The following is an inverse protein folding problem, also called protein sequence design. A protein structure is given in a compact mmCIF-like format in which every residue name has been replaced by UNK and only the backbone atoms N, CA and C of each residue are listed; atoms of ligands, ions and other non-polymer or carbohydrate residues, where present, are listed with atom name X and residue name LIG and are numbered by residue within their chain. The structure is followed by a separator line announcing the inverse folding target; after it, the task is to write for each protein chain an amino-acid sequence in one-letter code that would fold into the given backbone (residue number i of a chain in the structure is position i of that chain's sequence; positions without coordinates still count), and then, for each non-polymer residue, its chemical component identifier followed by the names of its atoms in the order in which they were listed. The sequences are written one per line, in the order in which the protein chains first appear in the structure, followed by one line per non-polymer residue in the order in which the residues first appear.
data_IF_227140473752
#
_entry.id   IF_227140473752
#
_cell.length_a   1.000
_cell.length_b   1.000
_cell.length_c   1.000
_cell.angle_alpha   90.00
_cell.angle_beta   90.00
_cell.angle_gamma   90.00
#
_symmetry.space_group_name_H-M   'P 1'
#
loop_
_entity.id
_entity.type
_entity.pdbx_description
1 polymer ?
#
# COMPACT_ATOMS: atom_id res chain seq x y z
N UNK A 1 -12.94 -11.00 -1.83
CA UNK A 1 -12.89 -10.46 -0.56
C UNK A 1 -13.90 -11.09 0.37
N UNK A 2 -14.39 -11.62 0.62
CA UNK A 2 -15.63 -12.03 1.27
C UNK A 2 -15.26 -12.08 2.80
N UNK A 3 -13.98 -12.91 3.19
CA UNK A 3 -14.03 -12.75 4.14
C UNK A 3 -13.42 -11.71 5.63
N UNK A 4 -13.28 -10.81 4.91
CA UNK A 4 -12.92 -9.82 5.17
C UNK A 4 -14.20 -8.91 5.83
N UNK A 5 -15.27 -9.17 5.02
CA UNK A 5 -16.59 -8.42 5.57
C UNK A 5 -17.10 -8.29 6.89
N UNK A 6 -17.66 -7.44 7.29
CA UNK A 6 -18.19 -6.91 8.68
C UNK A 6 -19.78 -6.57 7.87
N UNK A 7 -20.65 -6.85 9.34
CA UNK A 7 -21.66 -6.55 9.47
C UNK A 7 -21.48 -5.09 10.34
N UNK A 8 -21.82 -3.92 9.55
CA UNK A 8 -21.73 -2.30 10.42
C UNK A 8 -23.24 -1.87 10.18
N UNK A 9 -23.48 -1.68 11.16
CA UNK A 9 -24.76 -0.92 11.09
C UNK A 9 -24.81 0.63 11.05
N UNK A 10 -23.93 1.63 11.33
CA UNK A 10 -23.78 2.63 10.58
C UNK A 10 -23.16 2.43 9.31
N UNK A 11 -24.28 3.57 8.26
CA UNK A 11 -24.26 3.53 6.80
C UNK A 11 -22.62 4.09 6.20
N UNK A 12 -22.47 5.08 7.61
CA UNK A 12 -20.98 6.32 6.21
C UNK A 12 -19.45 5.20 6.70
N UNK A 13 -19.61 4.74 8.12
CA UNK A 13 -18.38 3.66 8.08
C UNK A 13 -18.68 2.64 7.52
N UNK A 14 -19.94 1.64 7.33
CA UNK A 14 -20.05 0.75 6.63
C UNK A 14 -19.92 1.45 4.72
N UNK A 15 -20.01 2.56 4.50
CA UNK A 15 -19.68 2.83 2.66
C UNK A 15 -18.16 2.58 3.04
N UNK A 16 -17.55 3.45 3.85
CA UNK A 16 -16.15 3.68 3.50
C UNK A 16 -15.30 2.40 3.68
N UNK A 17 -15.59 1.43 4.72
CA UNK A 17 -15.38 0.11 4.60
C UNK A 17 -15.14 -0.85 3.54
N UNK A 18 -16.43 -1.24 3.08
CA UNK A 18 -16.71 -1.27 1.68
C UNK A 18 -16.04 -0.69 0.47
N UNK A 19 -15.63 0.36 0.24
CA UNK A 19 -15.06 1.47 -0.51
C UNK A 19 -13.63 0.76 -0.52
N UNK A 20 -12.81 0.92 0.94
CA UNK A 20 -11.55 0.40 1.13
C UNK A 20 -11.37 -1.29 0.20
N UNK A 21 -12.75 -2.14 1.14
CA UNK A 21 -12.54 -3.77 0.69
C UNK A 21 -12.37 -3.79 -1.50
N UNK A 22 -13.51 -3.09 -1.91
CA UNK A 22 -13.10 -3.38 -3.23
C UNK A 22 -12.32 -2.32 -4.00
N UNK A 23 -11.50 -1.49 -3.61
CA UNK A 23 -10.31 -1.22 -4.51
C UNK A 23 -9.47 -2.27 -3.92
N UNK A 24 -8.94 -2.81 -2.38
CA UNK A 24 -8.20 -3.82 -2.24
C UNK A 24 -8.59 -4.96 -3.07
N UNK A 25 -9.76 -5.39 -3.11
CA UNK A 25 -10.08 -6.38 -4.71
C UNK A 25 -9.42 -6.32 -5.77
N UNK A 26 -9.52 -4.85 -6.29
CA UNK A 26 -9.77 -4.76 -8.04
C UNK A 26 -7.96 -4.71 -8.25
N UNK A 27 -7.50 -3.82 -7.24
CA UNK A 27 -6.10 -4.38 -7.03
C UNK A 27 -5.08 -5.47 -7.25
N UNK A 28 -5.99 -6.89 -6.01
CA UNK A 28 -5.12 -7.62 -6.58
C UNK A 28 -5.90 -8.46 -7.71
N UNK A 29 -6.78 -8.59 -8.32
CA UNK A 29 -7.47 -8.72 -9.51
C UNK A 29 -5.99 -8.07 -10.28
N UNK A 30 -6.39 -6.93 -10.69
CA UNK A 30 -5.42 -6.51 -11.73
C UNK A 30 -3.89 -7.51 -11.26
N UNK A 31 -3.15 -7.28 -10.20
CA UNK A 31 -2.13 -7.91 -9.78
C UNK A 31 -2.10 -9.26 -10.42
N UNK A 32 -2.96 -10.43 -10.11
CA UNK A 32 -3.35 -11.22 -10.44
C UNK A 32 -3.17 -11.29 -12.26
N UNK A 33 -4.37 -10.92 -12.93
CA UNK A 33 -4.15 -10.79 -14.02
C UNK A 33 -2.68 -10.28 -14.94
N UNK A 34 -1.98 -9.33 -14.29
CA UNK A 34 -0.52 -9.40 -15.11
C UNK A 34 0.07 -10.61 -14.82
N UNK A 35 0.27 -11.22 -13.43
CA UNK A 35 1.31 -12.17 -13.60
C UNK A 35 0.80 -13.58 -14.21
N UNK A 36 -1.06 -13.70 -14.73
CA UNK A 36 -1.27 -14.63 -15.68
C UNK A 36 -0.85 -14.54 -17.13
N UNK A 37 -0.50 -13.35 -17.08
CA UNK A 37 -0.10 -12.57 -18.48
C UNK A 37 1.13 -13.21 -18.55
N UNK A 38 2.18 -12.36 -17.82
CA UNK A 38 3.53 -12.90 -17.84
C UNK A 38 3.70 -13.74 -17.79
N UNK A 39 3.21 -15.04 -17.27
CA UNK A 39 3.55 -16.23 -17.41
C UNK A 39 3.00 -17.39 -17.86
N UNK A 40 1.95 -16.88 -19.03
CA UNK A 40 1.46 -17.88 -19.92
C UNK A 40 1.42 -17.06 -21.69
N UNK A 41 1.27 -15.68 -21.39
CA UNK A 41 1.14 -14.95 -22.38
C UNK A 41 2.38 -15.28 -24.02
N UNK A 42 1.60 -15.89 -25.02
CA UNK A 42 2.45 -16.48 -26.14
C UNK A 42 1.87 -15.23 -27.10
N UNK A 43 2.63 -14.32 -27.73
CA UNK A 43 2.23 -12.84 -28.49
C UNK A 43 2.90 -13.60 -29.86
N UNK A 44 1.88 -13.93 -30.90
CA UNK A 44 2.28 -14.67 -32.39
C UNK A 44 3.28 -13.29 -33.02
N UNK A 45 4.20 -14.07 -33.66
CA UNK A 45 4.85 -12.97 -34.39
C UNK A 45 4.39 -11.62 -35.16
N UNK A 46 3.64 -11.74 -35.35
CA UNK A 46 2.44 -11.12 -36.58
C UNK A 46 1.87 -9.68 -35.30
N UNK A 47 1.85 -10.02 -34.28
CA UNK A 47 1.47 -8.95 -33.37
C UNK A 47 2.38 -8.01 -32.79
N UNK A 48 3.58 -8.19 -32.45
CA UNK A 48 5.05 -7.95 -31.83
C UNK A 48 5.65 -6.20 -32.42
N UNK A 49 5.10 -5.99 -33.79
CA UNK A 49 4.64 -4.48 -33.47
C UNK A 49 3.85 -3.82 -33.11
N UNK A 50 2.84 -3.89 -33.22
CA UNK A 50 1.12 -3.81 -33.01
C UNK A 50 1.40 -2.66 -31.77
N UNK A 51 1.45 -1.54 -31.95
CA UNK A 51 1.36 -0.53 -31.02
C UNK A 51 0.46 -0.26 -29.91
N UNK A 52 1.21 -0.13 -28.79
CA UNK A 52 0.74 -0.28 -27.36
C UNK A 52 0.36 1.11 -26.88
N UNK A 53 -0.94 1.80 -27.13
CA UNK A 53 -0.70 3.33 -26.59
C UNK A 53 -1.63 3.36 -25.31
N UNK A 54 -1.17 4.41 -24.67
CA UNK A 54 -2.14 4.59 -23.43
C UNK A 54 -3.41 5.34 -23.37
N UNK A 55 -3.28 6.32 -24.77
CA UNK A 55 -4.50 6.62 -25.44
C UNK A 55 -4.00 7.59 -26.45
N UNK A 56 -4.98 8.04 -27.53
CA UNK A 56 -4.89 8.11 -28.53
C UNK A 56 -4.79 9.55 -28.31
N UNK A 57 -5.04 10.29 -27.25
CA UNK A 57 -4.84 11.86 -27.32
C UNK A 57 -3.67 12.01 -26.68
N UNK A 58 -2.65 11.24 -26.32
CA UNK A 58 -0.93 11.23 -26.29
C UNK A 58 -0.25 10.77 -27.06
N UNK A 59 1.07 11.82 -27.57
CA UNK A 59 2.25 11.57 -28.13
C UNK A 59 2.63 10.15 -27.88
N UNK A 60 2.89 9.50 -28.69
CA UNK A 60 4.00 7.82 -28.30
C UNK A 60 5.23 7.84 -27.62
N UNK A 61 5.65 8.88 -27.46
CA UNK A 61 6.70 9.30 -26.64
C UNK A 61 6.66 9.77 -25.18
N UNK A 62 5.06 9.65 -24.70
CA UNK A 62 4.75 9.74 -23.21
C UNK A 62 4.77 8.35 -22.97
N UNK A 63 4.64 7.18 -23.36
CA UNK A 63 4.85 5.88 -23.05
C UNK A 63 6.06 5.24 -23.69
N UNK A 64 6.61 4.47 -22.19
CA UNK A 64 8.26 3.85 -22.65
C UNK A 64 8.07 2.53 -23.03
N UNK A 65 6.48 1.95 -23.15
CA UNK A 65 6.30 0.62 -23.53
C UNK A 65 5.30 1.10 -24.61
N UNK A 66 6.37 1.03 -26.08
CA UNK A 66 5.61 1.61 -27.12
C UNK A 66 4.66 -0.02 -28.47
N UNK A 67 5.15 -0.52 -28.07
CA UNK A 67 4.86 -2.15 -29.09
C UNK A 67 4.96 -2.85 -27.70
N UNK A 68 4.53 -4.59 -28.51
CA UNK A 68 4.27 -5.93 -27.85
C UNK A 68 5.95 -6.63 -27.86
N UNK A 69 6.66 -6.18 -28.20
CA UNK A 69 7.98 -6.53 -28.59
C UNK A 69 8.89 -6.30 -26.99
N UNK A 70 8.55 -4.48 -26.55
CA UNK A 70 8.90 -4.34 -25.55
C UNK A 70 8.27 -4.97 -24.20
N UNK A 71 7.17 -4.88 -24.07
CA UNK A 71 6.26 -5.85 -23.07
C UNK A 71 7.03 -7.70 -23.09
N UNK A 72 7.48 -8.18 -23.81
CA UNK A 72 7.76 -9.41 -23.97
C UNK A 72 9.12 -8.80 -23.69
N UNK A 73 10.06 -8.22 -23.40
CA UNK A 73 10.79 -7.86 -23.15
C UNK A 73 11.06 -7.86 -21.61
N UNK A 74 10.11 -6.67 -21.22
CA UNK A 74 9.95 -6.85 -19.67
C UNK A 74 9.60 -8.21 -18.92
N UNK A 75 8.88 -8.81 -19.64
CA UNK A 75 8.59 -10.19 -19.16
C UNK A 75 9.39 -11.04 -19.26
N UNK A 76 10.14 -11.31 -20.10
CA UNK A 76 11.72 -11.97 -19.88
C UNK A 76 12.78 -12.02 -19.21
N UNK A 77 12.95 -9.86 -18.57
CA UNK A 77 13.16 -9.57 -17.43
C UNK A 77 13.14 -9.72 -16.49
N UNK A 78 11.92 -10.58 -16.13
CA UNK A 78 11.10 -9.98 -14.78
C UNK A 78 10.35 -8.44 -14.22
N UNK A 79 10.79 -7.68 -14.87
CA UNK A 79 10.71 -6.14 -14.82
C UNK A 79 9.50 -5.82 -14.87
N UNK A 80 8.35 -6.59 -16.00
CA UNK A 80 7.07 -6.18 -15.68
C UNK A 80 6.25 -6.80 -14.65
N UNK A 81 6.71 -8.00 -13.99
CA UNK A 81 6.39 -8.69 -13.03
C UNK A 81 6.40 -7.28 -11.53
N UNK A 82 7.46 -7.29 -11.09
CA UNK A 82 8.62 -5.99 -10.25
C UNK A 82 7.37 -5.00 -10.51
N UNK A 83 7.47 -4.20 -11.64
CA UNK A 83 6.28 -2.79 -12.03
C UNK A 83 5.09 -3.66 -11.08
N UNK A 84 4.32 -4.26 -11.73
CA UNK A 84 3.13 -4.62 -11.18
C UNK A 84 3.19 -4.93 -9.43
N UNK A 85 3.84 -5.45 -9.39
CA UNK A 85 4.04 -5.65 -7.41
C UNK A 85 3.95 -4.63 -7.18
N UNK A 86 5.00 -3.45 -7.50
CA UNK A 86 5.50 -1.92 -7.23
C UNK A 86 3.90 -1.25 -6.88
N UNK A 87 3.02 -1.28 -7.91
CA UNK A 87 1.98 -0.98 -8.76
C UNK A 87 0.70 -0.85 -7.46
N UNK A 88 0.67 -2.59 -7.54
CA UNK A 88 -0.02 -3.39 -6.47
C UNK A 88 -0.45 -2.53 -4.93
N UNK A 89 1.20 -2.93 -4.78
CA UNK A 89 1.47 -2.17 -3.24
C UNK A 89 0.91 -0.86 -3.07
N UNK A 90 1.38 -0.18 -3.78
CA UNK A 90 1.27 1.62 -3.78
C UNK A 90 -0.01 1.71 -3.85
N UNK A 91 -1.10 0.94 -4.44
CA UNK A 91 -2.56 1.50 -4.88
C UNK A 91 -3.26 1.31 -3.33
N UNK A 92 -2.64 -0.34 -2.82
CA UNK A 92 -2.59 -0.97 -1.23
C UNK A 92 -2.83 -0.01 -0.26
N UNK A 93 -1.39 1.06 0.01
CA UNK A 93 -1.09 1.80 0.81
C UNK A 93 -1.81 3.09 0.39
N UNK A 94 -2.20 3.57 -0.49
CA UNK A 94 -3.43 4.86 -0.99
C UNK A 94 -4.47 4.39 -0.93
N UNK A 95 -4.91 3.16 -0.55
CA UNK A 95 -6.34 3.09 -0.13
C UNK A 95 -6.81 2.73 1.28
N UNK A 96 -5.63 2.11 1.70
CA UNK A 96 -5.42 2.30 3.35
C UNK A 96 -5.56 3.69 3.99
N UNK A 97 -4.61 4.60 3.60
CA UNK A 97 -4.68 6.07 3.37
C UNK A 97 -6.41 6.87 3.32
N UNK A 98 -6.65 6.36 2.11
CA UNK A 98 -7.98 7.27 1.88
C UNK A 98 -8.82 7.02 3.13
N UNK A 99 -9.31 5.51 3.18
CA UNK A 99 -9.61 4.63 4.52
C UNK A 99 -10.33 5.55 5.62
N UNK A 100 -8.65 5.69 5.80
CA UNK A 100 -8.55 6.23 7.53
C UNK A 100 -8.76 7.93 7.15
N UNK A 101 -8.68 8.43 6.01
CA UNK A 101 -8.97 10.19 5.87
C UNK A 101 -10.10 10.35 5.89
N UNK A 102 -11.05 8.89 5.47
CA UNK A 102 -12.22 9.06 5.16
C UNK A 102 -13.51 9.01 6.82
N UNK A 103 -12.98 7.97 7.81
CA UNK A 103 -13.10 7.36 8.84
C UNK A 103 -12.63 9.09 9.92
N UNK A 104 -11.56 9.59 9.59
CA UNK A 104 -11.24 11.00 9.93
C UNK A 104 -12.30 11.56 9.70
N UNK A 105 -13.03 12.14 8.48
CA UNK A 105 -14.17 13.27 7.94
C UNK A 105 -15.22 12.85 9.19
N UNK A 106 -15.59 11.31 8.91
CA UNK A 106 -16.69 11.27 9.53
C UNK A 106 -17.28 11.18 11.08
N UNK A 107 -15.49 11.41 11.79
CA UNK A 107 -15.29 11.75 12.97
C UNK A 107 -14.81 12.83 13.89
N UNK A 108 -14.78 13.90 12.40
CA UNK A 108 -14.53 15.20 12.89
C UNK A 108 -13.03 15.32 13.58
N UNK A 109 -12.29 14.30 13.13
CA UNK A 109 -11.13 14.19 13.85
C UNK A 109 -10.42 15.88 13.54
N UNK A 110 -9.45 16.66 14.12
CA UNK A 110 -9.02 17.86 14.34
C UNK A 110 -7.63 17.99 14.05
N UNK A 111 -7.26 17.87 12.78
CA UNK A 111 -5.91 18.12 11.85
C UNK A 111 -5.18 18.49 12.99
N UNK A 112 -5.15 19.44 13.96
CA UNK A 112 -4.21 20.16 15.32
C UNK A 112 -3.75 18.59 15.68
N UNK A 113 -4.85 17.88 15.74
CA UNK A 113 -4.08 16.43 17.16
C UNK A 113 -3.47 15.26 16.11
N UNK A 114 -3.59 15.73 14.79
CA UNK A 114 -2.35 15.02 13.76
C UNK A 114 -1.25 15.08 13.52
N UNK A 115 -0.67 16.55 14.05
CA UNK A 115 0.42 17.46 14.21
C UNK A 115 1.72 16.38 14.86
N UNK A 116 1.51 16.19 16.13
CA UNK A 116 2.27 15.21 16.74
C UNK A 116 2.69 14.17 16.42
N UNK A 117 4.03 13.11 16.03
CA UNK A 117 4.29 12.27 15.72
C UNK A 117 3.78 11.41 16.04
N UNK A 118 3.49 9.91 16.33
CA UNK A 118 3.73 8.65 17.09
C UNK A 118 5.74 8.30 17.71
N UNK A 119 5.04 7.91 18.80
CA UNK A 119 6.86 8.03 19.58
C UNK A 119 6.43 6.59 19.78
N UNK A 120 7.97 5.42 19.33
CA UNK A 120 7.90 4.20 19.31
C UNK A 120 9.63 4.44 20.03
N UNK A 121 9.30 4.01 21.54
CA UNK A 121 10.42 3.13 21.79
C UNK A 121 11.12 2.16 21.61
N UNK A 122 12.37 3.02 21.14
CA UNK A 122 13.18 1.01 21.11
C UNK A 122 14.37 1.01 21.60
N UNK A 123 14.73 -0.20 22.40
CA UNK A 123 15.81 -0.34 23.36
C UNK A 123 16.94 -0.51 23.08
N UNK A 124 17.57 0.82 23.67
CA UNK A 124 18.98 1.26 23.09
C UNK A 124 19.06 1.54 21.74
N UNK A 125 18.21 2.20 20.92
CA UNK A 125 17.89 3.27 19.82
C UNK A 125 17.59 4.03 19.83
N UNK A 126 17.63 5.12 18.83
CA UNK A 126 16.97 6.11 18.83
C UNK A 126 15.21 5.88 18.51
N UNK A 127 14.21 6.39 19.52
CA UNK A 127 12.91 6.29 19.25
C UNK A 127 12.57 6.39 17.49
N UNK A 128 11.50 5.60 17.39
CA UNK A 128 11.19 5.94 15.65
C UNK A 128 9.71 6.90 15.91
N UNK A 129 10.17 7.52 14.82
CA UNK A 129 8.89 8.74 15.19
C UNK A 129 7.91 8.60 13.87
N UNK A 130 6.55 7.77 13.85
CA UNK A 130 5.71 7.70 12.84
C UNK A 130 5.37 9.05 12.62
N UNK A 131 5.55 9.74 11.58
CA UNK A 131 4.49 10.67 10.59
C UNK A 131 3.71 10.88 10.06
N UNK A 132 3.25 9.44 9.61
CA UNK A 132 2.51 9.07 8.52
C UNK A 132 1.19 9.33 9.27
N UNK A 133 0.01 9.86 8.19
CA UNK A 133 -1.48 10.58 8.72
C UNK A 133 -2.24 9.95 8.86
N UNK A 134 -2.39 8.37 8.36
CA UNK A 134 -3.57 7.47 8.59
C UNK A 134 -2.82 6.63 10.03
N UNK A 135 -1.59 6.84 10.08
CA UNK A 135 -1.61 5.86 11.44
C UNK A 135 -1.84 6.72 12.32
N UNK A 136 -1.36 8.01 12.60
CA UNK A 136 -1.72 9.22 13.69
C UNK A 136 -3.46 9.68 13.83
N UNK A 137 -4.16 9.04 12.43
CA UNK A 137 -5.64 9.03 12.90
C UNK A 137 -6.18 7.40 13.34
N UNK A 138 -5.90 6.70 13.09
CA UNK A 138 -6.16 5.42 13.58
C UNK A 138 -5.53 5.64 15.03
N UNK A 139 -4.45 5.83 15.05
CA UNK A 139 -4.04 6.34 17.04
C UNK A 139 -4.69 6.92 17.41
N UNK A 140 -5.09 8.07 17.26
CA UNK A 140 -5.99 9.17 18.07
C UNK A 140 -7.60 8.85 17.98
N UNK A 141 -7.60 8.14 17.13
CA UNK A 141 -9.11 7.50 17.37
C UNK A 141 -9.34 6.11 18.38
N UNK A 142 -8.16 5.74 17.73
CA UNK A 142 -8.20 3.90 19.40
C UNK A 142 -8.05 4.75 20.88
N UNK A 143 -7.37 6.00 21.15
CA UNK A 143 -7.03 6.69 22.25
C UNK A 143 -8.36 7.06 22.56
N UNK A 144 -9.00 8.45 21.89
CA UNK A 144 -9.78 8.67 22.19
C UNK A 144 -11.12 8.18 22.52
N UNK A 145 -11.41 6.86 21.58
CA UNK A 145 -12.42 5.64 21.89
C UNK A 145 -12.24 4.67 22.66
N UNK A 146 -11.44 4.49 23.56
CA UNK A 146 -10.68 3.44 23.88
C UNK A 146 -10.79 2.13 22.66
N UNK A 147 -10.56 2.10 21.75
CA UNK A 147 -10.92 0.81 20.77
C UNK A 147 -10.25 -0.54 21.13
N UNK A 148 -8.73 -0.08 21.83
CA UNK A 148 -8.00 -1.52 21.68
C UNK A 148 -7.75 -1.61 20.61
N UNK A 149 -7.82 -1.14 19.76
CA UNK A 149 -7.07 -1.53 18.20
C UNK A 149 -6.00 -1.93 17.88
N UNK A 150 -5.89 -3.25 17.54
CA UNK A 150 -4.21 -3.96 17.21
C UNK A 150 -3.46 -2.95 16.29
N UNK A 151 -4.06 -2.40 15.64
CA UNK A 151 -3.39 -1.10 14.70
C UNK A 151 -2.53 -0.50 15.69
N UNK A 152 -2.93 -0.14 16.77
CA UNK A 152 -2.25 1.21 17.52
C UNK A 152 -1.32 0.42 18.29
N UNK A 153 -1.08 -0.97 18.04
CA UNK A 153 0.27 -1.51 18.98
C UNK A 153 1.23 -1.25 18.13
N UNK A 154 2.75 -1.42 19.03
CA UNK A 154 3.95 -0.93 18.27
C UNK A 154 4.38 -1.66 17.30
N UNK A 155 4.10 -2.90 17.69
CA UNK A 155 4.78 -3.58 16.23
C UNK A 155 3.50 -3.27 14.97
N UNK A 156 2.56 -3.32 14.89
CA UNK A 156 2.12 -3.06 13.71
C UNK A 156 1.94 -1.57 13.38
N UNK A 157 2.00 -0.28 14.53
CA UNK A 157 2.69 0.73 14.09
C UNK A 157 4.25 0.43 13.30
N UNK A 158 5.14 0.29 13.73
CA UNK A 158 6.37 0.21 13.42
C UNK A 158 6.02 -0.54 11.76
N UNK A 159 5.04 -1.72 11.67
CA UNK A 159 5.52 -2.85 9.86
C UNK A 159 4.57 -1.79 9.17
N UNK A 160 3.54 -1.26 9.42
CA UNK A 160 2.99 -0.22 8.58
C UNK A 160 3.79 1.26 8.00
N UNK A 161 4.45 1.61 9.26
CA UNK A 161 4.74 2.84 9.06
C UNK A 161 6.39 2.59 8.16
N UNK A 162 7.13 1.35 8.01
CA UNK A 162 7.39 0.78 6.85
C UNK A 162 7.48 1.07 5.58
N UNK A 163 6.29 0.21 5.76
CA UNK A 163 5.20 0.11 4.49
C UNK A 163 5.10 1.77 3.69
N UNK A 164 4.22 2.71 4.53
CA UNK A 164 4.10 3.80 4.14
C UNK A 164 5.23 4.59 3.74
N UNK A 165 6.45 4.61 4.27
CA UNK A 165 7.84 4.93 3.77
C UNK A 165 8.22 4.58 2.76
N UNK A 166 7.99 2.71 1.95
CA UNK A 166 8.62 2.39 0.98
C UNK A 166 7.55 2.96 -0.37
N UNK A 167 5.94 3.51 0.05
CA UNK A 167 5.47 4.39 -0.87
C UNK A 167 6.09 5.47 -0.98
N UNK A 168 6.49 6.24 -0.32
CA UNK A 168 7.33 7.80 -0.04
C UNK A 168 8.42 7.67 -1.18
N UNK A 169 9.09 6.63 -0.98
CA UNK A 169 10.23 6.07 -1.75
C UNK A 169 9.94 6.03 -3.22
N UNK A 170 8.62 5.60 -3.49
CA UNK A 170 8.66 5.23 -4.96
C UNK A 170 8.06 6.87 -5.56
N UNK A 171 7.35 7.25 -4.75
CA UNK A 171 6.35 8.96 -5.23
C UNK A 171 7.63 9.84 -5.46
N UNK A 172 8.63 9.64 -4.44
CA UNK A 172 9.73 11.42 -3.95
C UNK A 172 11.07 10.47 -4.51
N UNK A 173 11.29 9.36 -4.77
CA UNK A 173 12.69 8.55 -4.75
C UNK A 173 12.58 7.71 -5.95
N UNK A 174 11.60 7.78 -6.69
CA UNK A 174 11.65 7.27 -8.11
C UNK A 174 11.71 5.57 -7.62
N UNK A 175 11.16 4.90 -6.67
CA UNK A 175 11.57 3.71 -6.41
C UNK A 175 12.67 3.31 -6.18
N UNK A 176 13.83 3.90 -5.11
CA UNK A 176 14.71 3.79 -4.77
C UNK A 176 14.81 4.15 -3.55
N UNK A 177 15.80 3.46 -2.94
CA UNK A 177 15.92 3.44 -1.18
C UNK A 177 16.89 4.82 -1.08
N UNK A 178 15.96 5.29 0.33
CA UNK A 178 16.95 6.58 0.79
C UNK A 178 17.03 6.38 1.94
N UNK A 179 18.36 6.46 2.22
CA UNK A 179 19.05 6.03 3.54
C UNK A 179 18.46 7.18 4.86
N UNK A 180 18.05 8.28 4.18
CA UNK A 180 17.11 8.79 6.06
C UNK A 180 16.16 7.70 6.16
N UNK A 181 15.37 6.80 6.01
CA UNK A 181 14.25 5.92 6.30
C UNK A 181 14.75 4.64 6.96
N UNK A 182 16.38 4.31 7.03
CA UNK A 182 17.01 3.33 7.70
C UNK A 182 16.83 2.85 8.66
N UNK A 183 17.13 3.51 9.83
CA UNK A 183 16.19 3.48 11.28
C UNK A 183 14.37 3.35 10.99
N UNK A 184 13.61 3.75 10.16
CA UNK A 184 12.14 3.05 9.98
C UNK A 184 11.93 2.22 9.13
N UNK A 185 12.64 1.62 8.60
CA UNK A 185 12.86 0.46 8.44
C UNK A 185 12.44 -0.96 9.02
N UNK A 186 11.64 -2.18 8.55
CA UNK A 186 11.63 -2.78 9.61
C UNK A 186 11.01 -4.60 8.87
N UNK A 187 11.49 -5.63 9.32
CA UNK A 187 11.21 -6.85 8.96
C UNK A 187 12.58 -7.26 7.64
N UNK A 188 11.63 -7.83 6.92
CA UNK A 188 12.84 -8.04 5.49
C UNK A 188 13.54 -6.51 4.90
N UNK A 189 13.20 -5.22 5.26
CA UNK A 189 13.35 -4.11 5.03
C UNK A 189 14.70 -3.65 5.93
N UNK A 190 15.13 -4.55 6.95
CA UNK A 190 16.16 -3.51 8.44
C UNK A 190 16.96 -4.33 8.11
N UNK A 191 17.65 -4.51 6.56
CA UNK A 191 19.58 -4.47 5.80
C UNK A 191 19.80 -3.78 6.07
N UNK A 192 20.76 -3.82 5.45
CA UNK A 192 21.93 -3.47 4.69
C UNK A 192 21.58 -3.13 3.87
N UNK A 193 20.42 -1.96 3.16
CA UNK A 193 19.81 -1.38 1.73
C UNK A 193 21.13 -0.49 0.95
N UNK A 194 21.24 -0.66 0.36
CA UNK A 194 22.66 0.29 -0.17
C UNK A 194 21.75 1.48 -0.92
N UNK A 195 22.32 2.50 -0.29
CA UNK A 195 21.53 4.03 -0.85
C UNK A 195 21.24 3.84 -2.60
N UNK A 196 20.58 4.38 -3.08
CA UNK A 196 19.70 4.46 -4.26
C UNK A 196 19.69 3.17 -5.25
N UNK A 197 19.89 2.15 -4.47
CA UNK A 197 18.87 0.71 -4.85
C UNK A 197 17.67 0.58 -4.89
N UNK A 198 17.60 0.13 -6.01
CA UNK A 198 15.91 0.05 -6.03
C UNK A 198 15.07 -1.20 -5.14
N UNK A 199 13.86 -0.60 -5.56
CA UNK A 199 13.36 -0.96 -4.08
C UNK A 199 12.61 -2.52 -4.78
N UNK A 200 12.63 -3.64 -4.50
CA UNK A 200 11.87 -4.89 -5.39
C UNK A 200 11.46 -5.21 -4.30
N UNK A 201 9.94 -5.99 -4.73
CA UNK A 201 9.28 -6.81 -4.55
C UNK A 201 9.26 -8.16 -4.77
N UNK A 202 9.16 -8.90 -3.75
CA UNK A 202 8.89 -10.49 -3.97
C UNK A 202 7.42 -11.04 -3.84
N UNK A 203 7.14 -12.28 -3.92
CA UNK A 203 5.77 -12.58 -4.37
C UNK A 203 4.99 -12.71 -3.16
N UNK A 204 5.75 -13.19 -1.79
CA UNK A 204 4.87 -13.47 -0.67
C UNK A 204 5.32 -12.16 -0.12
N UNK A 205 6.07 -10.78 -0.31
CA UNK A 205 5.41 -9.17 0.27
C UNK A 205 3.77 -8.77 0.23
N UNK A 206 3.85 -9.31 -1.33
CA UNK A 206 2.60 -8.39 -1.63
C UNK A 206 1.11 -9.50 -0.85
N UNK A 207 1.67 -10.26 -0.92
CA UNK A 207 0.13 -11.36 -0.36
C UNK A 207 -0.01 -10.77 1.60
N UNK A 208 1.89 -10.78 2.43
CA UNK A 208 1.34 -10.13 3.49
C UNK A 208 1.30 -9.03 3.65
N UNK A 209 1.56 -8.08 2.83
CA UNK A 209 1.04 -6.42 3.04
C UNK A 209 -0.90 -6.36 2.91
N UNK A 210 -1.16 -7.13 1.59
CA UNK A 210 -2.77 -7.64 1.95
C UNK A 210 -3.02 -7.78 2.90
N UNK A 211 -2.51 -8.82 3.54
CA UNK A 211 -3.59 -9.80 4.87
C UNK A 211 -3.18 -8.39 5.90
N UNK A 212 -2.33 -8.39 6.05
CA UNK A 212 -2.01 -7.90 7.87
C UNK A 212 -2.59 -6.19 7.10
N UNK A 213 -2.47 -5.49 5.92
CA UNK A 213 -3.25 -3.82 6.24
C UNK A 213 -5.24 -4.94 6.32
N UNK A 214 -5.32 -5.85 5.83
CA UNK A 214 -7.09 -5.77 5.88
C UNK A 214 -7.12 -6.44 7.31
N UNK A 215 -6.42 -7.15 8.05
CA UNK A 215 -6.61 -7.66 9.13
C UNK A 215 -6.51 -6.62 10.19
N UNK A 216 -5.62 -5.90 10.23
CA UNK A 216 -5.60 -4.64 11.31
C UNK A 216 -7.09 -3.45 11.06
N UNK A 217 -7.41 -3.26 9.59
CA UNK A 217 -8.25 -2.32 9.23
C UNK A 217 -9.62 -3.29 9.47
N UNK A 218 -9.85 -4.75 9.41
CA UNK A 218 -10.56 -5.09 9.85
C UNK A 218 -11.13 -4.85 11.12
N UNK A 219 -9.96 -5.27 12.01
CA UNK A 219 -10.05 -5.17 13.74
C UNK A 219 -10.69 -3.73 14.16
N UNK A 220 -9.91 -2.63 13.49
CA UNK A 220 -10.02 -1.49 13.96
C UNK A 220 -11.76 -1.10 13.29
N UNK A 221 -12.38 -1.30 12.70
CA UNK A 221 -13.66 -1.09 11.82
C UNK A 221 -14.77 -2.40 13.04
N UNK A 222 -14.03 -3.24 13.01
CA UNK A 222 -15.38 -4.25 13.57
C UNK A 222 -15.27 -3.68 15.03
N UNK A 223 -14.00 -2.95 15.92
CA UNK A 223 -14.14 -2.28 16.95
C UNK A 223 -14.80 -0.95 17.18
N UNK A 224 -14.58 0.12 16.30
CA UNK A 224 -15.44 1.51 15.93
C UNK A 224 -17.11 1.20 15.52
N UNK A 225 -17.07 -0.18 14.82
CA UNK A 225 -18.53 -0.48 14.67
C UNK A 225 -19.48 -0.72 16.11
N UNK A 226 -18.54 -1.07 16.96
CA UNK A 226 -19.59 -0.86 18.53
C UNK A 226 -19.73 0.21 19.00
N UNK A 227 -19.27 1.45 18.49
CA UNK A 227 -19.45 2.58 19.40
C UNK A 227 -20.86 3.54 18.57
N UNK A 228 -20.53 3.13 17.08
CA UNK A 228 -22.22 3.50 16.99
C UNK A 228 -23.66 2.64 17.18
#
# INVERSE_FOLDING_TARGET
MEHWKLDIEDGQLKSAYDAYLYRQDSLITYYLSTVAVAKNAVFSPDMLNDKVRASSLFLDSATSIKNMTDIVELVESEKYEQLSRSMCILGMVTTFTDFFDEVRVLLDVPTQELKKPIRIEHDNQEPILIRTVPLKIANYINENNNLDARIADERPLRWLNCIMNIRHMFIHCSGRFDEKYINEMFGSWSGDFKANAPILFNEEQVDSILWYMNDHVRDFTNRLAKFF
#
